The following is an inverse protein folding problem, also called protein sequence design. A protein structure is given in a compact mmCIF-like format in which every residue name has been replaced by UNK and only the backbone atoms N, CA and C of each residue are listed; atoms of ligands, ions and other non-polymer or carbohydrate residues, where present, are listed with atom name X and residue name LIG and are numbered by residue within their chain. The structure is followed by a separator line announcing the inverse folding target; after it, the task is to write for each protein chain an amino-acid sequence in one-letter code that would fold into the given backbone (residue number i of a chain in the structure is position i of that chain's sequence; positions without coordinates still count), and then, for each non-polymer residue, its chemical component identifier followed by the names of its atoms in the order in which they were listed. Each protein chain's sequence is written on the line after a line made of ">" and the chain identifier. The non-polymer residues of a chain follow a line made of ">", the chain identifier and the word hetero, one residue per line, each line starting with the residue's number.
data_IF_500035842124
#
_entry.id   IF_500035842124
#
_cell.length_a   1.000
_cell.length_b   1.000
_cell.length_c   1.000
_cell.angle_alpha   90.00
_cell.angle_beta   90.00
_cell.angle_gamma   90.00
#
_symmetry.space_group_name_H-M   'P 1'
#
loop_
_entity.id
_entity.type
_entity.pdbx_description
1 polymer ?
#
# COMPACT_ATOMS: atom_id res chain seq x y z
N UNK A 1 6.90 -24.51 -18.42
CA UNK A 1 8.36 -23.88 -17.66
C UNK A 1 8.01 -22.95 -16.61
N UNK A 2 7.45 -23.27 -15.53
CA UNK A 2 7.26 -22.38 -14.85
C UNK A 2 7.98 -22.34 -13.63
N UNK A 3 8.43 -21.37 -13.54
CA UNK A 3 9.35 -21.17 -12.60
C UNK A 3 8.58 -21.08 -11.48
N UNK A 4 8.66 -21.62 -9.76
CA UNK A 4 8.30 -21.39 -8.88
C UNK A 4 7.97 -20.29 -8.39
N UNK A 5 6.66 -19.40 -8.18
CA UNK A 5 5.71 -18.36 -7.82
C UNK A 5 6.31 -18.24 -6.69
N UNK A 6 7.15 -16.93 -6.18
CA UNK A 6 7.66 -17.21 -4.60
C UNK A 6 6.46 -17.60 -3.00
N UNK A 7 6.81 -17.57 -2.69
CA UNK A 7 5.89 -18.18 -1.46
C UNK A 7 5.48 -17.21 -0.46
N UNK A 8 6.11 -15.60 -1.34
CA UNK A 8 5.62 -14.71 -0.28
C UNK A 8 4.27 -14.14 -0.04
N UNK A 9 3.73 -13.96 -0.59
CA UNK A 9 2.21 -13.15 -0.25
C UNK A 9 1.39 -13.60 0.75
N UNK A 10 2.18 -14.26 1.62
CA UNK A 10 0.93 -14.41 2.89
C UNK A 10 1.05 -13.54 3.97
N UNK A 11 -0.30 -13.23 3.95
CA UNK A 11 -1.33 -13.01 4.76
C UNK A 11 -0.92 -11.75 5.42
N UNK A 12 -0.64 -10.58 4.97
CA UNK A 12 -0.76 -9.08 5.63
C UNK A 12 -2.27 -8.78 6.13
N UNK A 13 -3.28 -10.06 6.67
CA UNK A 13 -4.89 -9.88 6.60
C UNK A 13 -5.09 -10.15 8.27
N UNK A 14 -4.57 -10.40 9.22
CA UNK A 14 -4.91 -10.53 10.52
C UNK A 14 -4.44 -9.91 12.09
N UNK A 15 -5.11 -8.90 11.50
CA UNK A 15 -4.94 -7.59 13.03
C UNK A 15 -6.35 -6.98 13.13
N UNK A 16 -7.52 -8.12 13.31
CA UNK A 16 -8.38 -6.97 13.92
C UNK A 16 -10.13 -7.80 14.57
N UNK A 17 -8.79 -8.76 15.50
CA UNK A 17 -9.91 -9.50 16.61
C UNK A 17 -9.39 -9.88 18.23
N UNK A 18 -9.23 -8.46 18.96
CA UNK A 18 -9.54 -9.24 20.12
C UNK A 18 -10.20 -7.74 21.00
N UNK A 19 -11.35 -7.39 20.83
CA UNK A 19 -11.52 -6.70 22.59
C UNK A 19 -13.08 -7.74 22.95
N UNK A 20 -13.02 -7.96 23.99
CA UNK A 20 -13.71 -9.05 24.71
C UNK A 20 -15.39 -8.43 24.40
N UNK A 21 -16.08 -9.79 24.87
CA UNK A 21 -17.23 -9.91 24.99
C UNK A 21 -17.99 -9.31 26.04
N UNK A 22 -19.02 -8.15 25.46
CA UNK A 22 -19.90 -7.90 27.03
C UNK A 22 -21.20 -8.05 26.29
N UNK A 23 -22.31 -8.53 26.41
CA UNK A 23 -23.63 -8.66 26.37
C UNK A 23 -24.35 -7.51 26.00
N UNK A 24 -24.69 -7.02 24.37
CA UNK A 24 -26.06 -6.13 24.42
C UNK A 24 -27.04 -7.31 23.36
N UNK A 25 -28.23 -7.10 24.12
CA UNK A 25 -29.18 -7.66 23.49
C UNK A 25 -29.88 -6.76 22.12
N UNK A 26 -29.87 -6.93 20.81
CA UNK A 26 -30.55 -5.31 20.45
C UNK A 26 -30.94 -6.34 19.04
N UNK A 27 -32.25 -5.85 19.05
CA UNK A 27 -33.48 -6.61 18.00
C UNK A 27 -32.79 -5.80 16.71
N UNK A 28 -32.90 -6.99 15.69
CA UNK A 28 -32.54 -7.00 14.26
C UNK A 28 -33.73 -6.63 13.91
N UNK A 29 -34.03 -5.28 13.71
CA UNK A 29 -35.32 -4.66 12.58
C UNK A 29 -35.10 -3.36 11.82
N UNK A 30 -34.15 -3.37 10.88
CA UNK A 30 -33.88 -2.00 10.14
C UNK A 30 -32.92 -1.96 9.20
N UNK A 31 -31.83 -2.59 9.07
CA UNK A 31 -31.16 -2.26 8.36
C UNK A 31 -31.34 -2.84 6.53
N UNK A 32 -31.84 -3.26 6.16
CA UNK A 32 -32.13 -4.23 4.98
C UNK A 32 -32.98 -2.98 4.18
N UNK A 33 -33.70 -2.14 4.84
CA UNK A 33 -34.68 -0.90 4.49
C UNK A 33 -33.70 0.53 3.97
N UNK A 34 -32.22 0.25 5.12
CA UNK A 34 -31.72 1.51 4.84
C UNK A 34 -30.16 0.98 3.55
N UNK A 35 -30.15 0.14 3.69
CA UNK A 35 -29.30 -0.42 2.29
C UNK A 35 -30.10 -0.60 1.33
N UNK A 36 -31.24 -0.59 0.23
CA UNK A 36 -32.26 -0.51 -0.31
C UNK A 36 -32.21 1.17 -0.95
N UNK A 37 -32.43 1.78 0.46
CA UNK A 37 -32.44 2.95 -0.01
C UNK A 37 -31.38 4.09 -0.65
N UNK A 38 -30.05 3.48 0.09
CA UNK A 38 -28.83 3.97 -0.42
C UNK A 38 -28.67 3.64 -1.67
N UNK A 39 -28.61 2.06 -2.03
CA UNK A 39 -28.85 2.06 -4.14
C UNK A 39 -29.73 2.33 -4.54
N UNK A 40 -30.68 2.50 -4.25
CA UNK A 40 -32.07 2.88 -4.90
C UNK A 40 -31.84 4.91 -5.38
N UNK A 41 -30.98 5.28 -4.44
CA UNK A 41 -30.77 6.73 -4.04
C UNK A 41 -29.36 7.16 -5.15
N UNK A 42 -28.37 6.08 -5.62
CA UNK A 42 -27.25 6.10 -6.59
C UNK A 42 -27.96 5.98 -7.71
N UNK A 43 -28.70 4.82 -8.37
CA UNK A 43 -29.61 4.87 -9.18
C UNK A 43 -30.67 5.82 -9.67
N UNK A 44 -30.43 6.76 -8.60
CA UNK A 44 -31.49 7.52 -9.22
C UNK A 44 -31.28 8.69 -9.44
N UNK A 45 -29.78 8.86 -8.75
CA UNK A 45 -28.94 9.94 -9.41
C UNK A 45 -28.30 9.48 -10.78
N UNK A 46 -27.81 8.76 -11.24
CA UNK A 46 -27.35 8.25 -12.25
C UNK A 46 -28.21 8.18 -13.78
N UNK A 47 -29.85 8.25 -12.78
CA UNK A 47 -30.92 8.59 -13.73
C UNK A 47 -31.20 9.89 -14.04
N UNK A 48 -30.90 10.35 -12.90
CA UNK A 48 -31.03 12.19 -13.42
C UNK A 48 -30.02 12.84 -14.30
N UNK A 49 -29.20 12.55 -13.97
CA UNK A 49 -27.99 12.63 -15.09
C UNK A 49 -27.62 12.56 -16.65
N UNK A 50 -28.79 12.39 -16.90
CA UNK A 50 -29.15 11.97 -18.68
C UNK A 50 -29.94 13.12 -18.56
N UNK A 51 -29.89 14.53 -18.20
CA UNK A 51 -29.85 15.88 -18.85
C UNK A 51 -28.43 16.06 -19.22
N UNK A 52 -28.25 15.99 -20.73
CA UNK A 52 -27.72 16.15 -21.83
C UNK A 52 -26.50 17.43 -21.33
N UNK A 53 -25.20 17.00 -20.70
CA UNK A 53 -24.05 17.73 -20.31
C UNK A 53 -23.65 17.82 -21.81
N UNK A 54 -22.99 18.73 -22.38
CA UNK A 54 -22.23 19.13 -23.76
C UNK A 54 -21.39 18.03 -23.39
N UNK A 55 -20.88 17.15 -24.78
CA UNK A 55 -20.23 15.95 -24.93
C UNK A 55 -18.67 17.21 -25.04
N UNK A 56 -17.63 17.17 -24.09
CA UNK A 56 -16.35 17.96 -24.38
C UNK A 56 -15.88 17.10 -25.03
N UNK A 57 -15.70 16.88 -26.41
CA UNK A 57 -14.99 16.40 -27.23
C UNK A 57 -13.29 16.67 -26.87
N UNK A 58 -12.42 16.03 -26.15
CA UNK A 58 -11.04 16.10 -26.24
C UNK A 58 -10.29 15.25 -26.45
N UNK A 59 -9.37 15.22 -27.52
CA UNK A 59 -8.35 14.68 -27.65
C UNK A 59 -7.62 13.77 -26.61
N UNK A 60 -7.46 12.74 -26.03
CA UNK A 60 -6.93 12.11 -25.14
C UNK A 60 -6.94 10.96 -24.58
N UNK A 61 -6.66 10.66 -23.67
CA UNK A 61 -5.91 9.02 -23.02
C UNK A 61 -7.42 8.71 -22.54
N UNK A 62 -8.30 9.63 -22.11
CA UNK A 62 -9.29 9.29 -21.51
C UNK A 62 -10.40 9.66 -22.16
N UNK A 63 -11.35 8.58 -22.43
CA UNK A 63 -12.93 9.38 -23.38
C UNK A 63 -13.89 10.41 -22.35
N UNK A 64 -14.72 11.01 -22.89
CA UNK A 64 -15.34 12.20 -22.29
C UNK A 64 -15.80 11.39 -21.06
N UNK A 65 -16.73 10.69 -20.88
CA UNK A 65 -17.19 9.71 -19.40
C UNK A 65 -16.41 10.03 -18.56
N UNK A 66 -15.19 9.02 -18.77
CA UNK A 66 -13.97 9.08 -18.08
C UNK A 66 -13.57 10.34 -17.42
N UNK A 67 -13.00 11.35 -18.47
CA UNK A 67 -13.31 12.39 -17.89
C UNK A 67 -14.02 13.29 -17.11
N UNK A 68 -15.02 13.08 -17.38
CA UNK A 68 -16.61 13.53 -16.37
C UNK A 68 -16.83 13.73 -15.00
N UNK A 69 -16.41 12.01 -15.28
CA UNK A 69 -15.73 11.03 -13.56
C UNK A 69 -14.66 11.42 -13.18
N UNK A 70 -13.60 11.74 -13.60
CA UNK A 70 -12.38 12.18 -13.15
C UNK A 70 -12.48 13.92 -12.60
N UNK A 71 -13.02 14.40 -13.23
CA UNK A 71 -13.75 15.59 -12.62
C UNK A 71 -14.54 15.87 -11.77
N UNK A 72 -15.40 15.10 -11.59
CA UNK A 72 -15.89 15.24 -10.58
C UNK A 72 -15.74 14.09 -9.35
N UNK A 73 -14.47 13.07 -9.56
CA UNK A 73 -13.91 12.90 -8.36
C UNK A 73 -12.80 13.74 -7.25
N UNK A 74 -12.67 14.59 -8.43
CA UNK A 74 -12.38 15.92 -7.57
C UNK A 74 -13.00 17.09 -6.42
N UNK A 75 -14.04 17.24 -7.47
CA UNK A 75 -15.44 17.85 -6.64
C UNK A 75 -15.75 17.26 -5.63
N UNK A 76 -16.23 16.45 -5.84
CA UNK A 76 -16.73 15.29 -4.28
C UNK A 76 -15.89 15.76 -3.39
N UNK A 77 -14.50 15.85 -3.09
CA UNK A 77 -13.83 15.85 -2.08
C UNK A 77 -13.06 17.15 -1.80
N UNK A 78 -13.75 18.08 -1.53
CA UNK A 78 -13.40 19.31 -1.38
C UNK A 78 -12.47 19.71 -0.25
N UNK A 79 -12.46 19.26 0.69
CA UNK A 79 -11.75 19.18 2.13
C UNK A 79 -10.21 18.43 1.46
N UNK A 80 -10.11 17.32 0.88
CA UNK A 80 -9.02 16.84 0.00
C UNK A 80 -8.29 17.75 -0.39
N UNK A 81 -9.12 17.70 -1.63
CA UNK A 81 -8.74 18.95 -2.86
C UNK A 81 -9.02 20.49 -2.27
N UNK A 82 -8.59 20.29 -1.83
CA UNK A 82 -8.28 22.84 -1.65
C UNK A 82 -7.36 22.79 -2.70
N UNK A 83 -7.92 24.24 -2.87
CA UNK A 83 -7.19 24.92 -4.15
C UNK A 83 -5.46 24.60 -3.95
N UNK A 84 -4.54 24.30 -2.88
CA UNK A 84 -3.50 24.32 -2.80
C UNK A 84 -3.23 23.05 -3.36
N UNK A 85 -3.69 21.89 -3.18
CA UNK A 85 -3.69 20.27 -3.93
C UNK A 85 -4.04 20.44 -5.20
N UNK A 86 -5.10 21.22 -5.37
CA UNK A 86 -5.08 21.18 -6.84
C UNK A 86 -3.92 21.74 -7.82
N UNK A 87 -3.29 23.08 -6.88
CA UNK A 87 -2.72 23.79 -8.13
C UNK A 87 -1.59 22.98 -8.05
N UNK A 88 -0.71 22.20 -6.69
CA UNK A 88 0.29 21.19 -6.98
C UNK A 88 0.25 20.36 -7.15
N UNK A 89 -0.95 19.70 -7.70
CA UNK A 89 -1.71 18.72 -8.88
C UNK A 89 -0.91 18.88 -10.37
N UNK A 90 -1.98 20.02 -10.44
CA UNK A 90 -1.68 21.18 -11.93
C UNK A 90 0.00 21.56 -12.09
N UNK A 91 0.80 21.65 -11.18
CA UNK A 91 1.86 21.95 -11.87
C UNK A 91 2.75 20.94 -11.89
N UNK A 92 2.08 19.43 -11.10
CA UNK A 92 2.83 18.28 -11.01
C UNK A 92 2.82 17.31 -12.70
N UNK A 93 1.71 17.87 -13.21
CA UNK A 93 1.47 17.41 -14.59
C UNK A 93 1.35 18.16 -15.46
N UNK A 94 2.30 19.54 -15.26
CA UNK A 94 2.58 20.28 -16.30
C UNK A 94 1.62 21.65 -17.04
N UNK A 95 0.42 21.49 -16.26
CA UNK A 95 -1.17 22.37 -16.73
C UNK A 95 -1.16 23.73 -15.53
N UNK A 96 -1.26 24.95 -15.99
CA UNK A 96 -1.39 26.26 -15.06
C UNK A 96 -1.81 25.65 -14.12
N UNK A 97 -1.72 26.31 -12.55
CA UNK A 97 -2.52 26.10 -12.01
C UNK A 97 -3.94 27.15 -12.15
N UNK A 98 -4.58 26.38 -11.70
CA UNK A 98 -6.48 27.37 -12.08
C UNK A 98 -7.59 26.90 -10.54
N UNK A 99 -7.01 26.34 -9.25
CA UNK A 99 -7.34 26.48 -8.20
C UNK A 99 -8.53 25.20 -9.00
N UNK A 100 -8.96 24.57 -9.88
CA UNK A 100 -9.91 23.66 -10.25
C UNK A 100 -9.31 22.80 -11.35
N UNK A 101 -9.83 21.24 -11.02
CA UNK A 101 -9.81 20.27 -12.15
C UNK A 101 -10.58 20.17 -13.25
N UNK A 102 -9.88 20.57 -14.63
CA UNK A 102 -10.88 20.47 -15.80
C UNK A 102 -10.24 19.69 -16.35
N UNK A 103 -10.84 19.42 -18.12
CA UNK A 103 -10.49 18.35 -19.00
C UNK A 103 -9.30 17.66 -19.22
N UNK A 104 -8.65 19.44 -19.52
CA UNK A 104 -7.03 19.40 -19.73
C UNK A 104 -6.37 18.73 -18.72
N UNK A 105 -6.25 18.74 -17.29
CA UNK A 105 -6.00 18.74 -16.00
C UNK A 105 -5.70 16.87 -15.86
N UNK A 106 -6.78 16.37 -15.64
CA UNK A 106 -7.40 14.89 -15.53
C UNK A 106 -6.58 14.15 -16.91
N UNK A 107 -6.48 14.62 -17.74
CA UNK A 107 -5.94 14.34 -19.06
C UNK A 107 -4.47 14.27 -18.68
N UNK A 108 -3.85 15.11 -18.49
CA UNK A 108 -2.85 15.08 -17.68
C UNK A 108 -2.14 14.23 -16.61
N UNK A 109 -3.08 14.08 -15.60
CA UNK A 109 -2.89 13.41 -14.72
C UNK A 109 -2.68 11.90 -15.09
N UNK A 110 -4.05 11.22 -16.16
CA UNK A 110 -4.24 9.87 -17.29
C UNK A 110 -2.87 9.91 -17.68
N UNK A 111 -2.12 10.81 -18.23
CA UNK A 111 -0.84 10.73 -19.12
C UNK A 111 0.14 10.52 -18.45
N UNK A 112 0.73 11.15 -17.43
CA UNK A 112 1.12 10.73 -15.82
C UNK A 112 1.21 9.82 -15.29
N UNK A 113 -0.01 9.10 -15.07
CA UNK A 113 -0.11 7.63 -14.95
C UNK A 113 0.33 6.94 -15.99
N UNK A 114 0.23 6.85 -17.12
CA UNK A 114 0.43 5.85 -17.97
C UNK A 114 2.27 5.82 -18.22
N UNK A 115 2.55 7.18 -18.05
CA UNK A 115 3.88 7.20 -18.30
C UNK A 115 4.91 6.99 -17.11
N UNK A 116 4.91 7.97 -16.05
CA UNK A 116 5.96 7.49 -14.63
C UNK A 116 5.03 7.24 -13.48
N UNK A 117 3.65 6.56 -13.53
CA UNK A 117 2.73 5.86 -13.05
C UNK A 117 3.22 4.31 -13.09
N UNK A 118 4.20 4.22 -14.29
CA UNK A 118 3.99 3.17 -14.80
C UNK A 118 5.55 2.52 -14.83
N UNK A 119 6.58 3.43 -14.15
CA UNK A 119 7.86 3.06 -13.76
C UNK A 119 8.43 1.82 -12.98
N UNK A 120 7.29 1.64 -11.53
CA UNK A 120 7.36 0.44 -11.15
C UNK A 120 6.35 -0.42 -10.85
N UNK A 121 6.13 -1.47 -10.72
CA UNK A 121 4.89 -2.11 -9.84
C UNK A 121 4.65 -2.29 -8.32
N UNK A 122 3.63 -2.42 -8.13
CA UNK A 122 2.24 -2.12 -9.35
C UNK A 122 1.90 -1.13 -10.26
N UNK A 123 1.91 -1.14 -11.26
CA UNK A 123 1.06 0.29 -12.31
C UNK A 123 0.13 0.86 -12.03
N UNK A 124 0.05 1.74 -11.88
CA UNK A 124 -1.07 2.68 -11.79
C UNK A 124 -2.05 2.53 -12.61
N UNK A 125 -3.41 2.72 -12.23
CA UNK A 125 -4.71 2.81 -12.80
C UNK A 125 -4.61 4.08 -13.73
N UNK A 126 -4.65 4.41 -15.02
CA UNK A 126 -5.20 5.30 -15.75
C UNK A 126 -6.37 5.69 -15.54
N UNK A 127 -6.96 6.46 -14.75
CA UNK A 127 -8.06 6.99 -14.71
C UNK A 127 -8.56 8.26 -14.50
N UNK A 128 -7.13 9.37 -14.25
CA UNK A 128 -7.04 10.70 -14.74
C UNK A 128 -7.54 11.43 -13.07
N UNK A 129 -7.43 10.09 -11.91
CA UNK A 129 -8.05 10.70 -10.78
C UNK A 129 -6.74 10.67 -10.21
N UNK A 130 -5.83 11.62 -9.56
CA UNK A 130 -4.72 11.45 -8.46
C UNK A 130 -5.39 11.44 -7.19
N UNK A 131 -5.85 10.10 -7.04
CA UNK A 131 -5.95 9.68 -5.82
C UNK A 131 -4.90 8.96 -4.93
N UNK A 132 -5.38 8.06 -3.68
CA UNK A 132 -4.73 7.41 -2.57
C UNK A 132 -3.61 6.88 -3.46
N UNK A 133 -3.72 6.32 -4.50
CA UNK A 133 -2.35 5.54 -5.29
C UNK A 133 -1.76 6.20 -6.11
N UNK A 134 -2.02 7.20 -6.75
CA UNK A 134 -1.11 8.65 -7.65
C UNK A 134 -0.63 9.16 -6.67
N UNK A 135 -0.95 10.19 -5.77
CA UNK A 135 -0.77 10.93 -5.13
C UNK A 135 0.64 10.53 -4.14
N UNK A 136 0.86 9.74 -3.34
CA UNK A 136 2.22 9.40 -2.71
C UNK A 136 3.15 9.03 -4.07
N UNK A 137 2.50 8.76 -5.20
CA UNK A 137 3.89 8.36 -6.30
C UNK A 137 4.28 9.92 -6.87
N UNK A 138 3.41 10.32 -6.92
CA UNK A 138 4.16 12.04 -7.62
C UNK A 138 4.19 13.03 -7.07
N UNK A 139 4.01 12.68 -5.29
CA UNK A 139 4.22 13.74 -4.62
C UNK A 139 5.15 12.70 -3.15
N UNK A 140 6.30 11.76 -3.64
CA UNK A 140 7.32 11.49 -2.86
C UNK A 140 7.43 11.84 -1.29
N UNK A 141 7.23 11.70 -0.20
CA UNK A 141 7.49 11.90 0.87
C UNK A 141 8.16 10.38 1.80
N UNK A 142 8.87 11.02 3.05
CA UNK A 142 9.68 9.98 3.96
C UNK A 142 9.80 8.66 3.29
N UNK A 143 10.33 7.65 3.43
CA UNK A 143 10.28 6.35 2.84
C UNK A 143 10.64 6.36 1.33
N UNK A 144 9.27 6.50 1.27
CA UNK A 144 8.89 6.58 -0.15
C UNK A 144 10.19 7.33 -1.21
N UNK A 145 10.90 8.32 -1.00
CA UNK A 145 11.53 9.06 -1.71
C UNK A 145 12.42 8.25 -2.61
N UNK A 146 13.27 8.39 -3.95
CA UNK A 146 13.63 7.46 -4.42
C UNK A 146 15.23 7.38 -4.07
N UNK A 147 15.59 8.81 -3.75
CA UNK A 147 17.41 9.16 -2.86
C UNK A 147 17.19 8.14 -1.89
N UNK A 148 16.21 8.38 -0.68
CA UNK A 148 16.34 7.24 0.54
C UNK A 148 16.81 6.20 0.20
N UNK A 149 15.53 5.57 -0.85
CA UNK A 149 15.60 4.13 -1.03
C UNK A 149 17.02 3.60 -1.74
N UNK A 150 17.82 4.63 -2.58
CA UNK A 150 19.07 4.61 -2.92
C UNK A 150 20.02 4.33 -1.56
N UNK A 151 20.06 5.16 -0.74
CA UNK A 151 20.73 5.01 0.88
C UNK A 151 20.85 3.90 1.07
N UNK A 152 19.22 3.26 1.06
CA UNK A 152 19.07 2.52 2.14
C UNK A 152 19.60 1.28 1.44
N UNK A 153 19.60 0.64 0.01
CA UNK A 153 20.01 -0.48 -0.55
C UNK A 153 21.16 -0.62 -0.04
N UNK A 154 22.19 1.01 -0.65
CA UNK A 154 23.65 0.37 -0.02
C UNK A 154 24.15 -0.25 1.01
N UNK A 155 23.67 0.88 1.99
CA UNK A 155 23.48 0.40 3.89
C UNK A 155 23.10 -1.28 4.03
N UNK A 156 21.62 -1.47 3.23
CA UNK A 156 21.83 -3.17 3.63
C UNK A 156 22.59 -3.64 3.04
N UNK A 157 23.33 -3.57 1.93
CA UNK A 157 23.99 -4.53 1.27
C UNK A 157 25.58 -4.33 2.18
N UNK A 158 25.60 -3.56 3.07
CA UNK A 158 27.17 -3.24 3.56
C UNK A 158 27.08 -4.72 5.07
N UNK A 159 25.41 -4.71 5.34
CA UNK A 159 24.88 -5.09 6.72
C UNK A 159 25.08 -6.91 5.70
N UNK A 160 24.74 -7.07 4.14
CA UNK A 160 24.70 -8.57 3.51
C UNK A 160 25.97 -8.99 3.74
N UNK A 161 26.78 -8.23 3.26
CA UNK A 161 28.29 -8.44 3.22
C UNK A 161 28.66 -9.15 4.28
N UNK A 162 28.81 -8.71 4.94
CA UNK A 162 29.34 -9.24 7.01
C UNK A 162 28.23 -10.02 7.49
N UNK A 163 27.13 -10.57 6.98
CA UNK A 163 25.97 -11.48 7.08
C UNK A 163 26.96 -12.76 8.04
N UNK A 164 27.86 -13.25 7.84
CA UNK A 164 28.50 -14.58 8.15
C UNK A 164 29.01 -13.80 9.36
N UNK A 165 29.75 -12.46 9.75
CA UNK A 165 30.62 -12.14 10.57
C UNK A 165 29.36 -11.88 12.05
N UNK A 166 27.98 -11.69 11.85
CA UNK A 166 26.91 -11.52 12.71
C UNK A 166 26.62 -12.79 13.50
N UNK A 167 27.07 -13.82 12.86
CA UNK A 167 27.08 -15.05 13.56
C UNK A 167 25.98 -15.69 14.16
N UNK A 168 24.88 -14.74 14.38
CA UNK A 168 23.60 -15.52 15.16
C UNK A 168 22.63 -15.13 14.32
N UNK A 169 21.74 -15.60 14.34
CA UNK A 169 19.99 -14.98 13.96
C UNK A 169 19.46 -13.87 14.75
N UNK A 170 20.25 -13.73 16.02
CA UNK A 170 19.51 -12.51 16.70
C UNK A 170 20.64 -11.48 16.29
N UNK A 171 21.58 -11.33 16.38
CA UNK A 171 22.79 -9.97 15.75
C UNK A 171 21.98 -9.86 14.36
N UNK A 172 22.05 -10.94 13.26
CA UNK A 172 21.32 -10.47 12.24
C UNK A 172 20.16 -9.07 12.54
N UNK A 173 18.74 -10.17 12.78
CA UNK A 173 17.73 -9.11 13.65
C UNK A 173 18.12 -7.71 13.83
N UNK A 174 19.02 -7.62 15.07
CA UNK A 174 18.92 -6.45 15.79
C UNK A 174 20.23 -5.54 14.64
N UNK A 175 21.20 -5.67 13.86
CA UNK A 175 21.98 -5.16 12.65
C UNK A 175 21.10 -4.94 11.79
N UNK A 176 19.78 -5.27 11.13
CA UNK A 176 18.63 -4.91 10.72
C UNK A 176 17.69 -4.22 11.09
N UNK A 177 17.08 -4.46 12.45
CA UNK A 177 16.40 -3.42 13.44
C UNK A 177 17.20 -2.28 13.03
N UNK A 178 18.56 -1.77 13.88
CA UNK A 178 19.05 -0.73 14.07
C UNK A 178 19.28 0.15 12.39
N UNK A 179 19.18 -0.69 11.32
CA UNK A 179 19.50 -0.04 10.24
C UNK A 179 17.59 0.78 9.39
N UNK A 180 16.78 -0.08 10.01
CA UNK A 180 15.59 0.33 9.50
C UNK A 180 15.06 1.57 10.46
N UNK A 181 15.63 1.57 11.61
CA UNK A 181 14.95 2.64 12.18
C UNK A 181 15.65 3.79 12.27
N UNK A 182 17.02 3.64 12.19
CA UNK A 182 17.34 4.61 11.35
C UNK A 182 17.07 5.51 10.50
N UNK A 183 16.87 5.40 9.40
CA UNK A 183 15.63 5.74 7.75
C UNK A 183 14.07 6.04 8.43
N UNK A 184 14.12 5.38 9.08
CA UNK A 184 12.20 5.61 10.33
C UNK A 184 12.87 7.15 10.84
N UNK A 185 13.66 6.90 12.04
CA UNK A 185 13.59 8.31 12.45
C UNK A 185 14.52 9.61 11.67
N UNK A 186 14.67 9.25 10.45
CA UNK A 186 15.10 10.43 9.50
C UNK A 186 13.97 10.86 8.70
N UNK A 187 13.07 10.43 8.84
CA UNK A 187 11.64 10.84 8.21
C UNK A 187 10.23 11.28 9.53
N UNK A 188 11.11 11.27 10.69
CA UNK A 188 10.49 11.32 12.16
C UNK A 188 9.15 10.18 12.09
N UNK A 189 9.54 9.20 12.07
CA UNK A 189 8.36 8.16 12.19
C UNK A 189 9.28 7.33 13.93
N UNK A 190 8.87 6.72 14.92
CA UNK A 190 9.09 6.19 15.93
C UNK A 190 9.75 4.50 15.53
N UNK A 191 10.81 4.56 15.95
CA UNK A 191 10.97 3.16 15.96
C UNK A 191 9.91 1.80 16.70
N UNK A 192 10.37 1.16 15.54
CA UNK A 192 9.91 -0.22 15.29
C UNK A 192 10.45 -1.13 16.09
N UNK A 193 9.65 -2.48 16.67
CA UNK A 193 10.42 -3.02 17.06
C UNK A 193 10.45 -4.45 15.82
N UNK A 194 11.36 -5.32 16.04
CA UNK A 194 11.19 -6.07 14.86
C UNK A 194 12.04 -7.45 15.37
N UNK A 195 11.21 -8.68 14.95
CA UNK A 195 11.21 -9.27 15.33
C UNK A 195 10.64 -10.93 14.67
N UNK A 196 10.36 -12.11 15.36
CA UNK A 196 10.19 -13.36 14.22
C UNK A 196 8.60 -13.52 14.81
N UNK A 197 8.44 -13.96 13.60
CA UNK A 197 6.73 -14.63 13.11
C UNK A 197 6.61 -15.32 12.26
N UNK A 198 5.31 -15.81 12.05
CA UNK A 198 5.04 -16.89 11.26
C UNK A 198 4.65 -16.28 9.81
N UNK A 199 4.45 -14.78 9.60
CA UNK A 199 4.72 -14.13 8.48
C UNK A 199 5.50 -13.13 8.49
N UNK A 200 5.21 -12.04 7.53
CA UNK A 200 6.26 -11.11 7.19
C UNK A 200 4.86 -9.84 7.36
N UNK A 201 5.00 -9.11 8.54
CA UNK A 201 3.44 -8.08 8.63
C UNK A 201 4.34 -6.85 9.24
N UNK A 202 4.03 -5.69 9.56
CA UNK A 202 3.74 -4.89 10.31
C UNK A 202 2.16 -4.92 11.25
N UNK A 203 2.59 -5.00 12.62
CA UNK A 203 1.66 -4.57 13.74
C UNK A 203 1.47 -3.14 14.57
N UNK A 204 0.87 -2.28 14.19
CA UNK A 204 0.40 -0.96 14.40
C UNK A 204 0.16 -1.16 15.65
N UNK A 205 -0.78 -1.95 16.03
CA UNK A 205 -1.47 -2.27 17.89
C UNK A 205 0.18 -2.73 19.04
N UNK A 206 1.11 -3.16 18.51
CA UNK A 206 2.17 -3.54 19.08
C UNK A 206 3.66 -2.83 18.67
N UNK A 207 3.30 -2.01 17.85
CA UNK A 207 4.38 -1.06 16.88
C UNK A 207 5.31 -1.78 16.45
N UNK A 208 4.85 -2.89 15.70
CA UNK A 208 6.47 -4.47 15.71
C UNK A 208 6.29 -4.90 14.12
N UNK A 209 7.44 -5.25 13.95
CA UNK A 209 7.72 -5.38 12.28
C UNK A 209 8.00 -6.78 12.45
N UNK A 210 6.62 -7.89 11.93
CA UNK A 210 7.25 -9.62 12.15
C UNK A 210 7.72 -9.92 10.92
N UNK A 211 9.19 -10.50 10.90
CA UNK A 211 9.72 -11.17 9.62
C UNK A 211 9.88 -12.78 10.08
N UNK A 212 9.88 -13.60 9.41
CA UNK A 212 10.06 -15.03 9.48
C UNK A 212 11.58 -15.57 9.73
N UNK A 213 11.41 -15.97 11.02
CA UNK A 213 12.94 -16.59 11.38
C UNK A 213 13.52 -17.13 10.71
N UNK A 214 13.38 -17.87 9.37
CA UNK A 214 13.93 -18.13 8.60
C UNK A 214 15.06 -17.04 7.67
N UNK A 215 14.39 -15.80 7.70
CA UNK A 215 15.20 -15.16 6.93
C UNK A 215 16.52 -14.25 7.79
N UNK A 216 16.78 -15.02 9.11
CA UNK A 216 17.99 -14.40 10.07
C UNK A 216 18.87 -15.49 9.82
N UNK A 217 18.54 -16.56 9.44
CA UNK A 217 19.40 -17.65 9.28
C UNK A 217 20.66 -17.98 8.14
N UNK A 218 21.54 -18.56 7.94
CA UNK A 218 22.52 -18.27 6.97
C UNK A 218 22.18 -18.22 5.58
N UNK A 219 22.82 -17.14 5.13
CA UNK A 219 22.56 -16.85 3.55
C UNK A 219 22.51 -18.41 2.75
N UNK A 220 21.96 -18.37 1.31
CA UNK A 220 22.09 -19.35 0.65
C UNK A 220 23.55 -19.52 -0.11
N UNK A 221 24.00 -20.35 -0.29
CA UNK A 221 25.60 -20.84 -0.70
C UNK A 221 25.60 -20.78 -2.13
N UNK A 222 24.80 -20.68 -2.88
CA UNK A 222 23.94 -20.74 -4.10
C UNK A 222 24.30 -19.21 -4.77
N UNK A 223 24.69 -18.52 -5.53
CA UNK A 223 25.04 -17.06 -5.61
C UNK A 223 23.80 -16.33 -6.04
N UNK A 224 22.77 -17.00 -6.73
CA UNK A 224 21.37 -16.56 -7.70
C UNK A 224 20.48 -16.79 -6.52
N UNK A 225 20.39 -17.73 -5.49
CA UNK A 225 19.47 -18.28 -4.54
C UNK A 225 19.60 -16.80 -3.42
N UNK A 226 21.05 -16.74 -3.25
CA UNK A 226 21.46 -15.75 -2.05
C UNK A 226 21.06 -14.26 -2.86
N UNK A 227 21.23 -14.02 -4.07
CA UNK A 227 20.85 -12.66 -4.42
C UNK A 227 19.15 -12.54 -4.32
N UNK A 228 18.16 -13.61 -4.32
CA UNK A 228 17.02 -14.16 -4.37
C UNK A 228 16.71 -13.52 -3.33
N UNK A 229 17.08 -14.43 -2.08
CA UNK A 229 17.24 -13.96 -0.52
C UNK A 229 17.42 -12.42 -0.65
N UNK A 230 18.83 -11.88 -0.65
CA UNK A 230 18.80 -10.97 -0.03
C UNK A 230 18.29 -9.45 -0.24
N UNK A 231 17.62 -10.28 -1.72
CA UNK A 231 16.54 -8.70 -2.26
C UNK A 231 15.27 -8.51 -1.46
N UNK A 232 14.91 -9.97 -1.78
CA UNK A 232 13.48 -10.31 -0.86
C UNK A 232 13.43 -9.77 0.39
N UNK A 233 14.60 -9.92 1.37
CA UNK A 233 14.24 -9.93 2.68
C UNK A 233 14.76 -8.26 2.94
N UNK A 234 15.74 -7.32 2.26
CA UNK A 234 15.44 -6.34 2.25
C UNK A 234 14.58 -5.25 1.45
N UNK A 235 14.04 -5.99 0.62
CA UNK A 235 12.71 -5.18 0.03
C UNK A 235 11.23 -5.27 0.99
N UNK A 236 10.95 -6.49 1.49
CA UNK A 236 10.12 -7.34 2.59
C UNK A 236 10.57 -6.20 3.96
N UNK A 237 11.37 -5.57 4.32
CA UNK A 237 11.69 -5.41 5.95
C UNK A 237 11.46 -3.22 4.91
N UNK A 238 11.90 -2.95 4.67
CA UNK A 238 11.49 -1.79 4.02
C UNK A 238 10.05 -1.48 3.63
N UNK A 239 9.41 -2.08 3.29
CA UNK A 239 7.75 -2.67 3.00
C UNK A 239 7.33 -2.53 4.31
N UNK A 240 7.39 -3.48 5.05
CA UNK A 240 6.96 -3.43 6.36
C UNK A 240 7.00 -1.76 6.91
N UNK A 241 8.14 -1.71 6.91
CA UNK A 241 8.71 -0.07 7.42
C UNK A 241 7.66 1.36 6.77
N UNK A 242 7.38 0.76 5.32
CA UNK A 242 6.52 1.70 4.98
C UNK A 242 5.12 1.69 5.29
N UNK A 243 4.79 0.63 5.91
CA UNK A 243 3.35 0.57 6.42
C UNK A 243 3.08 1.06 7.96
N UNK A 244 4.35 1.55 8.57
CA UNK A 244 4.74 1.88 10.10
C UNK A 244 4.99 3.42 9.88
N UNK A 245 5.78 3.91 8.94
CA UNK A 245 5.24 5.28 8.30
C UNK A 245 3.63 5.20 8.14
N UNK A 246 3.32 4.94 6.98
CA UNK A 246 1.66 5.05 7.04
C UNK A 246 0.80 5.33 7.97
N UNK A 247 0.97 4.45 8.64
CA UNK A 247 0.15 4.35 9.91
C UNK A 247 0.54 5.68 11.12
N UNK A 248 1.92 6.30 10.87
CA UNK A 248 1.94 7.38 11.50
C UNK A 248 1.79 8.19 11.27
N UNK A 249 1.47 8.50 9.93
CA UNK A 249 1.07 9.65 9.15
C UNK A 249 -0.53 9.81 9.42
N UNK A 250 -0.97 8.79 9.10
CA UNK A 250 -2.30 8.95 9.25
C UNK A 250 -2.66 9.36 10.67
N UNK A 251 -2.31 8.66 11.94
CA UNK A 251 -2.08 9.27 13.07
C UNK A 251 -2.20 10.33 12.99
N UNK A 252 -0.65 10.80 12.63
CA UNK A 252 -0.40 12.70 12.56
C UNK A 252 -1.77 13.39 11.70
N UNK A 253 -2.07 12.81 10.89
CA UNK A 253 -3.38 13.53 9.81
C UNK A 253 -4.33 13.09 11.44
N UNK A 254 -4.80 12.79 11.83
CA UNK A 254 -6.26 12.84 12.80
C UNK A 254 -6.02 13.26 13.77
N UNK A 255 -4.66 13.96 14.30
CA UNK A 255 -4.13 14.81 15.45
C UNK A 255 -4.16 16.07 14.97
N UNK A 256 -3.84 16.14 13.29
CA UNK A 256 -4.00 18.07 12.97
C UNK A 256 -5.31 18.35 12.64
N UNK A 257 -6.27 17.17 13.00
CA UNK A 257 -7.54 17.33 12.60
C UNK A 257 -8.56 17.32 14.05
N UNK A 258 -7.65 17.61 15.16
CA UNK A 258 -7.74 18.08 16.52
C UNK A 258 -8.78 17.03 17.00
N UNK A 259 -8.18 15.74 16.62
CA UNK A 259 -9.08 14.23 16.89
C UNK A 259 -7.70 13.74 18.83
N UNK A 260 -8.24 13.77 19.66
CA UNK A 260 -7.60 13.50 20.83
C UNK A 260 -7.18 11.78 20.90
N UNK A 261 -6.25 11.48 21.39
CA UNK A 261 -5.61 10.09 21.79
C UNK A 261 -6.76 8.98 21.34
N UNK A 262 -7.45 9.25 22.41
CA UNK A 262 -8.94 8.00 22.55
C UNK A 262 -9.15 7.94 21.37
N UNK A 263 -9.82 9.29 20.45
CA UNK A 263 -10.43 8.89 19.33
C UNK A 263 -9.31 8.31 17.87
N UNK A 264 -8.33 8.90 18.36
CA UNK A 264 -7.56 8.18 17.00
C UNK A 264 -6.72 6.65 17.05
N UNK A 265 -7.01 6.26 18.83
CA UNK A 265 -7.23 4.88 18.88
C UNK A 265 -8.16 4.39 18.48
N UNK A 266 -9.36 4.68 18.76
CA UNK A 266 -10.73 3.68 18.49
C UNK A 266 -10.68 3.66 17.11
N UNK A 267 -10.15 4.76 16.21
CA UNK A 267 -10.25 4.65 14.73
C UNK A 267 -8.95 3.79 14.47
N UNK A 268 -8.11 4.15 14.82
CA UNK A 268 -6.51 2.74 14.23
C UNK A 268 -6.18 2.20 14.73
N UNK A 269 -6.62 1.85 16.16
CA UNK A 269 -5.65 0.77 17.15
C UNK A 269 -4.27 1.00 17.10
N UNK A 270 -3.87 2.07 16.50
CA UNK A 270 -2.22 2.39 16.55
C UNK A 270 -2.00 2.52 18.06
N UNK A 271 -0.73 1.93 18.46
CA UNK A 271 -0.35 1.93 19.38
C UNK A 271 -0.45 3.47 20.26
N UNK A 272 -0.72 3.25 21.61
CA UNK A 272 -0.94 5.19 22.10
C UNK A 272 -0.05 5.45 22.33
N UNK A 273 1.43 4.75 22.62
CA UNK A 273 2.76 5.95 22.67
C UNK A 273 3.15 6.61 21.09
N UNK A 274 2.68 5.95 20.49
CA UNK A 274 2.87 6.08 18.79
C UNK A 274 1.88 7.54 18.20
N UNK A 275 0.47 7.20 19.10
CA UNK A 275 -0.62 8.37 18.72
C UNK A 275 -0.22 9.83 19.73
N UNK A 276 0.66 9.65 21.20
CA UNK A 276 0.97 10.41 21.70
C UNK A 276 1.95 11.67 20.93
N UNK A 277 3.39 10.64 20.57
CA UNK A 277 3.88 11.13 19.12
C UNK A 277 3.47 12.13 17.89
N UNK A 278 2.25 11.18 17.43
CA UNK A 278 1.72 12.02 16.45
C UNK A 278 0.77 13.27 17.19
N UNK A 279 0.50 13.52 18.26
CA UNK A 279 0.03 14.76 18.81
C UNK A 279 0.82 15.44 18.95
N UNK A 280 2.07 15.68 18.80
CA UNK A 280 2.84 16.79 18.95
C UNK A 280 3.24 17.46 18.24
N UNK A 281 2.98 18.89 17.79
CA UNK A 281 2.50 20.16 17.39
C UNK A 281 3.54 19.80 15.94
N UNK A 282 4.81 19.40 16.18
CA UNK A 282 5.71 19.25 15.08
C UNK A 282 5.54 18.02 13.46
N UNK A 283 5.01 17.51 14.69
CA UNK A 283 4.16 16.16 13.93
C UNK A 283 2.96 16.14 13.28
N UNK A 284 2.14 16.73 13.61
CA UNK A 284 0.76 16.75 12.92
C UNK A 284 0.85 17.49 12.01
N UNK A 285 0.03 16.78 10.63
CA UNK A 285 -0.35 17.14 8.95
C UNK A 285 -1.04 18.30 9.11
N UNK A 286 -1.03 19.06 8.64
CA UNK A 286 -2.09 20.33 8.55
C UNK A 286 -3.32 19.69 8.01
N UNK A 287 -4.33 20.30 8.04
CA UNK A 287 -5.49 19.85 7.11
C UNK A 287 -5.20 20.51 5.77
N UNK A 288 -5.58 20.42 4.75
CA UNK A 288 -5.76 20.57 3.19
C UNK A 288 -4.48 20.69 2.92
N UNK A 289 -3.15 20.32 3.50
CA UNK A 289 -2.14 19.92 2.99
C UNK A 289 -1.64 18.84 1.82
N UNK A 290 -0.79 19.09 1.15
CA UNK A 290 -0.76 17.28 -0.05
C UNK A 290 -0.15 16.33 1.15
N UNK A 291 0.66 16.38 2.02
CA UNK A 291 0.67 14.93 2.57
C UNK A 291 -0.38 14.56 3.88
N UNK A 292 -1.36 15.76 3.84
CA UNK A 292 -2.81 15.39 4.79
C UNK A 292 -3.74 14.71 3.75
N UNK A 293 -3.54 14.95 2.45
CA UNK A 293 -4.61 14.71 1.69
C UNK A 293 -4.00 12.98 1.42
N UNK A 294 -2.01 13.11 0.82
CA UNK A 294 -1.82 11.80 1.39
C UNK A 294 -2.43 10.59 2.32
N UNK A 295 -2.56 10.88 2.92
CA UNK A 295 -2.02 10.19 4.88
C UNK A 295 -4.06 10.01 4.60
N UNK A 296 -4.77 10.88 4.11
CA UNK A 296 -6.33 10.71 4.07
C UNK A 296 -6.70 9.31 3.64
N UNK A 297 -6.27 9.46 1.69
CA UNK A 297 -6.13 8.14 1.42
C UNK A 297 -6.08 6.93 1.71
N UNK A 298 -4.99 6.65 2.59
CA UNK A 298 -4.25 5.93 2.70
C UNK A 298 -5.48 5.42 4.49
N UNK A 299 -5.82 6.22 5.22
CA UNK A 299 -6.78 6.39 5.97
C UNK A 299 -7.98 5.73 6.16
N UNK A 300 -8.70 6.07 4.44
CA UNK A 300 -9.75 6.15 3.96
C UNK A 300 -10.12 4.54 3.19
N UNK A 301 -8.61 3.73 2.72
CA UNK A 301 -8.71 2.71 2.43
C UNK A 301 -8.21 1.46 3.78
N UNK A 302 -7.86 1.77 4.90
CA UNK A 302 -7.88 0.90 6.15
C UNK A 302 -8.38 0.85 7.50
N UNK A 303 -8.90 2.40 7.58
CA UNK A 303 -9.97 2.71 8.56
C UNK A 303 -11.09 3.71 8.33
N UNK A 304 -10.56 4.27 7.19
CA UNK A 304 -12.07 4.45 6.76
C UNK A 304 -13.37 4.40 5.75
N UNK A 305 -13.78 5.17 5.29
CA UNK A 305 -14.97 4.71 4.20
C UNK A 305 -14.88 3.37 3.55
N UNK A 306 -13.56 3.21 2.46
CA UNK A 306 -12.89 2.20 2.25
C UNK A 306 -12.51 0.55 3.18
N UNK A 307 -12.31 0.80 3.87
CA UNK A 307 -12.01 -0.57 4.71
C UNK A 307 -12.84 -1.77 4.69
N UNK A 308 -14.22 -1.58 4.29
CA UNK A 308 -14.73 -2.61 4.40
C UNK A 308 -14.34 -3.28 2.84
N UNK A 309 -14.12 -2.43 1.84
CA UNK A 309 -13.18 -3.48 0.48
C UNK A 309 -12.42 -3.98 0.47
N UNK A 310 -11.31 -2.87 1.47
CA UNK A 310 -9.99 -3.71 1.97
C UNK A 310 -10.29 -5.16 2.76
N UNK A 311 -10.98 -4.92 3.28
CA UNK A 311 -11.20 -6.22 4.61
C UNK A 311 -11.65 -7.24 3.13
N UNK A 312 -12.37 -6.82 2.47
CA UNK A 312 -13.02 -8.03 1.38
C UNK A 312 -11.72 -8.65 0.66
N UNK A 313 -11.44 -7.61 -0.04
CA UNK A 313 -9.77 -8.26 -0.37
C UNK A 313 -8.81 -9.07 0.32
N UNK A 314 -8.86 -8.65 1.32
CA UNK A 314 -7.59 -9.68 1.93
C UNK A 314 -8.63 -10.70 2.47
N UNK A 315 -9.59 -11.02 3.12
CA UNK A 315 -10.51 -11.89 3.16
C UNK A 315 -10.40 -12.89 1.85
N UNK A 316 -10.66 -12.20 0.42
CA UNK A 316 -10.51 -13.49 -0.66
C UNK A 316 -8.97 -13.42 -0.86
N UNK A 317 -8.14 -12.53 -0.72
CA UNK A 317 -6.51 -13.38 -0.99
C UNK A 317 -6.27 -14.97 -0.24
N UNK A 318 -6.49 -14.44 1.41
CA UNK A 318 -6.68 -15.55 2.08
C UNK A 318 -7.45 -16.71 1.93
N UNK A 319 -8.68 -16.56 1.08
CA UNK A 319 -9.25 -17.82 0.77
C UNK A 319 -8.79 -18.05 -0.67
N UNK A 320 -8.68 -17.30 -1.52
CA UNK A 320 -7.84 -18.14 -2.78
C UNK A 320 -6.26 -18.59 -3.19
N UNK A 321 -5.82 -17.97 -1.81
CA UNK A 321 -4.12 -18.36 -1.30
C UNK A 321 -4.47 -20.07 -0.64
N UNK A 322 -5.56 -20.53 0.45
CA UNK A 322 -6.05 -21.63 0.93
C UNK A 322 -6.32 -22.49 -0.48
N UNK A 323 -7.40 -22.66 -1.12
CA UNK A 323 -7.90 -22.91 -1.96
C UNK A 323 -6.46 -23.67 -3.23
N UNK A 324 -5.99 -22.28 -3.55
CA UNK A 324 -4.50 -22.63 -4.27
C UNK A 324 -3.79 -23.71 -3.94
N UNK A 325 -3.31 -23.66 -2.76
CA UNK A 325 -2.55 -24.73 -1.67
C UNK A 325 -3.44 -26.39 -1.57
N UNK A 326 -4.59 -26.35 -1.30
CA UNK A 326 -5.56 -27.33 -1.67
C UNK A 326 -5.67 -28.27 -2.70
N UNK A 327 -5.80 -27.32 -4.09
CA UNK A 327 -5.53 -27.97 -5.55
C UNK A 327 -4.43 -28.13 -5.85
N UNK A 328 -3.13 -27.54 -5.76
CA UNK A 328 -1.78 -27.94 -5.52
C UNK A 328 -1.60 -29.60 -4.76
N UNK A 329 -1.65 -29.79 -3.56
CA UNK A 329 -1.95 -30.86 -2.83
C UNK A 329 -2.47 -31.99 -3.68
N UNK A 330 -3.69 -31.46 -4.02
CA UNK A 330 -4.77 -32.55 -4.99
C UNK A 330 -4.01 -32.55 -5.86
N UNK A 331 -3.90 -32.51 -6.74
CA UNK A 331 -2.98 -32.50 -8.21
C UNK A 331 -1.69 -33.27 -7.68
N UNK A 332 -0.95 -32.84 -6.97
CA UNK A 332 0.51 -33.73 -6.49
C UNK A 332 0.00 -35.28 -6.44
N UNK A 333 -1.24 -35.08 -5.31
CA UNK A 333 -1.00 -36.70 -4.58
C UNK A 333 -1.84 -37.39 -5.59
N UNK A 334 -2.88 -36.89 -6.95
CA UNK A 334 -3.80 -37.28 -7.95
C UNK A 334 -3.39 -36.82 -8.95
N UNK A 335 -2.43 -37.01 -10.25
CA UNK A 335 -3.09 -36.15 -11.40
C UNK A 335 -3.37 -36.57 -12.23
N UNK A 336 -4.92 -36.08 -12.37
CA UNK A 336 -6.05 -36.37 -13.08
C UNK A 336 -6.05 -34.90 -13.88
N UNK A 337 -6.68 -34.77 -15.19
CA UNK A 337 -7.24 -34.08 -15.95
C UNK A 337 -8.20 -32.81 -14.82
N UNK A 338 -9.16 -33.50 -13.87
CA UNK A 338 -10.14 -32.82 -13.24
C UNK A 338 -9.42 -32.17 -12.29
N UNK A 339 -8.44 -32.60 -11.45
CA UNK A 339 -7.39 -32.18 -10.52
C UNK A 339 -6.64 -31.09 -11.14
N UNK A 340 -5.95 -30.96 -12.53
CA UNK A 340 -5.29 -29.99 -12.86
C UNK A 340 -6.06 -29.02 -13.48
N UNK A 341 -7.32 -29.40 -13.84
CA UNK A 341 -8.48 -27.75 -14.42
C UNK A 341 -8.73 -27.30 -12.70
N UNK A 342 -8.87 -28.50 -11.88
CA UNK A 342 -9.14 -27.62 -10.52
C UNK A 342 -7.78 -26.72 -9.90
N UNK A 343 -6.64 -26.94 -10.15
CA UNK A 343 -5.56 -26.68 -10.24
C UNK A 343 -4.80 -24.90 -10.81
N UNK A 344 -5.38 -25.10 -11.83
CA UNK A 344 -5.78 -24.21 -13.13
C UNK A 344 -6.38 -22.37 -12.57
N UNK A 345 -7.82 -23.24 -12.63
CA UNK A 345 -9.10 -22.62 -11.80
C UNK A 345 -8.35 -21.81 -10.36
N UNK A 346 -7.47 -22.43 -9.46
CA UNK A 346 -7.48 -21.93 -8.09
C UNK A 346 -6.18 -20.63 -8.34
N UNK A 347 -5.29 -21.03 -9.37
CA UNK A 347 -3.63 -20.45 -9.73
C UNK A 347 -4.35 -19.08 -10.54
N UNK A 348 -5.68 -18.73 -11.51
CA UNK A 348 -6.32 -17.41 -11.89
C UNK A 348 -7.21 -16.87 -10.98
N UNK A 349 -8.19 -17.71 -10.02
CA UNK A 349 -8.17 -16.43 -8.69
C UNK A 349 -7.47 -16.19 -8.02
N UNK A 350 -6.04 -17.24 -7.79
CA UNK A 350 -5.43 -16.91 -6.82
C UNK A 350 -4.69 -15.13 -7.36
N UNK A 351 -4.21 -15.49 -8.76
CA UNK A 351 -3.83 -14.00 -9.47
C UNK A 351 -4.79 -12.81 -9.06
N UNK A 352 -5.83 -13.03 -9.31
CA UNK A 352 -6.76 -12.00 -9.22
C UNK A 352 -6.82 -11.60 -8.18
N UNK A 353 -7.40 -12.12 -6.83
CA UNK A 353 -7.20 -11.71 -5.18
C UNK A 353 -6.26 -10.94 -5.10
N UNK A 354 -4.44 -11.61 -5.69
CA UNK A 354 -3.32 -10.70 -5.71
C UNK A 354 -3.10 -9.57 -6.25
N UNK A 355 -3.68 -9.19 -7.42
CA UNK A 355 -3.62 -8.04 -8.60
C UNK A 355 -4.91 -7.21 -7.49
N UNK A 356 -6.00 -7.66 -6.58
CA UNK A 356 -6.49 -6.90 -6.02
C UNK A 356 -6.00 -6.70 -5.14
N UNK A 357 -4.81 -6.91 -4.36
CA UNK A 357 -4.33 -6.88 -2.79
C UNK A 357 -3.13 -5.98 -3.44
N UNK A 358 -2.59 -5.70 -4.77
CA UNK A 358 -1.43 -4.87 -4.86
C UNK A 358 -2.15 -3.83 -5.19
N UNK A 359 -3.77 -3.74 -5.83
CA UNK A 359 -4.13 -2.38 -5.93
C UNK A 359 -5.21 -1.62 -4.82
N UNK A 360 -4.79 -2.15 -3.93
CA UNK A 360 -4.92 -1.35 -2.17
C UNK A 360 -4.24 -0.06 -2.19
N UNK A 361 -4.16 0.82 -1.93
CA UNK A 361 -3.49 2.37 -1.94
C UNK A 361 -2.62 2.06 -1.53
N UNK A 362 -2.54 1.08 0.37
CA UNK A 362 -1.26 1.35 0.82
C UNK A 362 -0.19 0.23 0.54
N UNK A 363 -0.52 -0.65 -0.44
CA UNK A 363 -0.21 -2.04 -0.54
C UNK A 363 0.50 -1.49 -2.07
N UNK A 364 -0.02 -0.61 -3.28
CA UNK A 364 0.58 0.04 -4.00
C UNK A 364 1.58 0.71 -3.80
N UNK A 365 1.81 1.43 -2.52
CA UNK A 365 2.84 2.43 -2.61
C UNK A 365 3.63 1.49 -2.05
N UNK A 366 3.66 0.76 -1.16
CA UNK A 366 4.86 -0.13 -0.44
C UNK A 366 5.75 -0.83 -1.28
N UNK A 367 4.77 -1.60 -2.56
CA UNK A 367 5.09 -2.76 -3.19
C UNK A 367 5.96 -2.15 -4.58
N UNK A 368 5.40 -0.47 -4.46
CA UNK A 368 6.32 0.05 -5.94
C UNK A 368 7.60 0.95 -4.83
N UNK A 369 8.07 0.28 -4.17
CA UNK A 369 8.98 0.61 -3.07
C UNK A 369 9.68 -0.55 -2.91
N UNK A 370 9.40 -1.73 -3.03
CA UNK A 370 9.97 -3.10 -2.79
C UNK A 370 10.44 -3.72 -4.67
N UNK A 371 9.52 -2.83 -5.37
CA UNK A 371 9.95 -3.51 -6.93
C UNK A 371 11.16 -2.36 -7.33
N UNK A 372 11.09 -0.77 -6.46
CA UNK A 372 12.24 0.21 -6.99
C UNK A 372 13.50 -0.65 -6.00
N UNK A 373 13.34 -0.82 -4.98
CA UNK A 373 14.88 -1.90 -4.26
C UNK A 373 15.09 -2.90 -4.98
N UNK A 374 14.36 -4.07 -5.69
CA UNK A 374 14.53 -4.84 -6.58
C UNK A 374 15.21 -4.45 -7.28
N UNK A 375 15.13 -3.19 -8.34
CA UNK A 375 15.42 -2.86 -9.45
C UNK A 375 17.01 -2.00 -8.94
N UNK A 376 17.41 -1.31 -8.12
CA UNK A 376 18.42 -0.79 -7.31
C UNK A 376 19.08 -1.80 -7.06
N UNK A 377 19.30 -3.19 -6.72
CA UNK A 377 19.99 -4.08 -6.42
C UNK A 377 20.87 -4.47 -7.67
N UNK A 378 19.46 -4.90 -8.49
CA UNK A 378 19.63 -5.45 -10.02
C UNK A 378 21.19 -4.69 -10.69
N UNK A 379 20.56 -3.11 -10.47
CA UNK A 379 21.46 -2.30 -10.65
C UNK A 379 22.89 -2.27 -10.41
N UNK A 380 23.18 -2.65 -9.05
CA UNK A 380 24.22 -2.34 -8.23
C UNK A 380 24.82 -3.68 -8.86
N UNK A 381 24.39 -4.40 -8.89
CA UNK A 381 24.86 -6.07 -9.93
C UNK A 381 25.44 -5.55 -10.87
N UNK A 382 24.88 -4.64 -11.87
CA UNK A 382 25.52 -5.14 -12.88
C UNK A 382 26.74 -3.79 -13.13
N UNK A 383 26.84 -2.63 -12.00
CA UNK A 383 27.92 -2.42 -11.89
C UNK A 383 29.29 -3.19 -11.73
N UNK A 384 29.02 -3.83 -10.99
CA UNK A 384 29.84 -4.65 -10.44
C UNK A 384 30.42 -5.91 -11.12
N UNK A 385 29.75 -5.94 -11.96
CA UNK A 385 30.54 -6.61 -13.38
C UNK A 385 31.08 -6.26 -14.70
N UNK A 386 30.95 -5.06 -14.59
CA UNK A 386 31.65 -4.18 -15.91
C UNK A 386 33.18 -4.25 -15.51
N UNK A 387 34.09 -5.05 -16.29
CA UNK A 387 35.39 -4.66 -15.76
C UNK A 387 35.66 -2.94 -16.46
N UNK A 388 36.71 -2.64 -15.42
CA UNK A 388 37.17 -0.78 -15.36
C UNK A 388 38.10 -1.02 -16.84
#
# INVERSE_FOLDING_TARGET
>A
MFERLPRDTRRCANTSRRAGAIGVDVKMSGGILGLQRLAGNRATADLLHVQRQPVIEVEGVLDPQQVTGAIFYYKQKPKRYTKEVINQIQVAVGTPPKDEMDAADVQAVAEWQRTKGSEFEPHLKVDGMAGPRTLPRMFQGGLGVSARITVYVGEMKTILDKWDELKTPEARRLALKAEINKHLGEVGVPDVELTTGEGNEFDSTTWTIFIRASAFKELPTEPAERDRHTTALTSTLYHEARHAEQAFRIAAMLAGRGLTEGQIYWQTSTKKDIIKEALKPENQLKPGTMEAAIAEGWYDSQNGADSPKTHQVYAELNAAAKAFEAAEAAKDANPTPENQRRYEAAVERFKAAEAAYYDLPQENDAFRISDEIVMKFQALKKASKSPG
#
